data_IF_040194731414
#
_entry.id   IF_040194731414
#
_cell.length_a   1.000
_cell.length_b   1.000
_cell.length_c   1.000
_cell.angle_alpha   90.00
_cell.angle_beta   90.00
_cell.angle_gamma   90.00
#
_symmetry.space_group_name_H-M   'P 1'
#
loop_
_entity.id
_entity.type
_entity.pdbx_description
1 polymer ?
#
# COMPACT_ATOMS: atom_id res chain seq x y z
N UNK A 1 -3.86 1.16 4.09
CA UNK A 1 -3.70 1.60 2.62
C UNK A 1 -4.94 2.49 2.52
N UNK A 2 -4.92 3.38 1.61
CA UNK A 2 -6.01 4.12 0.87
C UNK A 2 -6.41 4.11 -0.10
N UNK A 3 -7.52 3.52 -0.20
CA UNK A 3 -8.33 3.60 -2.05
C UNK A 3 -9.47 4.66 -2.24
N UNK A 4 -9.16 4.79 -3.37
CA UNK A 4 -9.96 6.02 -3.63
C UNK A 4 -10.96 5.14 -4.76
N UNK A 5 -12.48 5.56 -5.00
CA UNK A 5 -13.23 5.09 -6.05
C UNK A 5 -13.58 6.51 -6.31
N UNK A 6 -14.80 6.64 -7.59
CA UNK A 6 -15.05 7.72 -8.19
C UNK A 6 -16.17 8.72 -7.27
N UNK A 7 -16.22 8.29 -5.94
CA UNK A 7 -17.05 9.10 -4.76
C UNK A 7 -16.82 9.17 -3.58
N UNK A 8 -15.39 8.58 -3.14
CA UNK A 8 -15.16 8.80 -1.78
C UNK A 8 -13.74 8.37 -1.65
N UNK A 9 -13.22 8.74 -0.86
CA UNK A 9 -12.34 8.19 0.24
C UNK A 9 -12.33 6.43 0.85
N UNK A 10 -11.80 5.35 1.10
CA UNK A 10 -11.65 4.62 1.91
C UNK A 10 -10.37 4.30 2.65
N UNK A 11 -11.04 4.52 3.95
CA UNK A 11 -9.48 5.08 4.59
C UNK A 11 -9.58 3.12 5.67
N UNK A 12 -8.41 2.49 6.26
CA UNK A 12 -8.22 1.50 6.56
C UNK A 12 -8.66 0.07 5.82
N UNK A 13 -8.94 0.48 4.75
CA UNK A 13 -9.23 -0.65 3.78
C UNK A 13 -7.92 -1.62 3.48
N UNK A 14 -9.01 -3.30 3.47
CA UNK A 14 -7.53 -4.27 2.75
C UNK A 14 -8.24 -5.09 1.80
N UNK A 15 -7.31 -4.47 0.87
CA UNK A 15 -8.09 -6.26 -0.65
C UNK A 15 -7.48 -7.77 0.19
N UNK A 16 -8.88 -8.18 0.46
CA UNK A 16 -9.26 -9.46 0.90
C UNK A 16 -8.91 -10.43 -0.54
N UNK A 17 -9.67 -10.21 -1.15
CA UNK A 17 -9.85 -11.34 -2.41
C UNK A 17 -10.03 -10.08 -3.41
N UNK A 18 -9.41 -11.32 -4.57
CA UNK A 18 -9.44 -10.86 -6.46
C UNK A 18 -10.21 -11.97 -7.13
N UNK A 19 -11.27 -11.77 -7.40
CA UNK A 19 -12.01 -12.72 -8.24
C UNK A 19 -12.25 -11.66 -9.63
N UNK A 20 -11.86 -12.42 -10.96
CA UNK A 20 -11.33 -12.23 -12.13
C UNK A 20 -11.06 -10.27 -12.13
N UNK A 21 -12.50 -9.45 -13.09
CA UNK A 21 -12.54 -8.09 -12.22
C UNK A 21 -13.10 -7.28 -11.76
N UNK A 22 -13.70 -8.01 -10.04
CA UNK A 22 -13.94 -7.83 -8.64
C UNK A 22 -12.84 -7.72 -8.10
N UNK A 23 -12.73 -6.77 -7.16
CA UNK A 23 -12.15 -6.91 -5.92
C UNK A 23 -13.25 -6.58 -4.55
N UNK A 24 -12.94 -7.28 -3.33
CA UNK A 24 -13.57 -7.61 -2.27
C UNK A 24 -12.38 -6.92 -1.13
N UNK A 25 -12.54 -5.48 -0.85
CA UNK A 25 -12.37 -4.96 -0.03
C UNK A 25 -13.23 -5.33 1.76
N UNK A 26 -12.02 -4.89 2.54
CA UNK A 26 -12.73 -4.94 4.34
C UNK A 26 -12.18 -3.58 4.60
N UNK A 27 -13.11 -3.11 5.54
CA UNK A 27 -12.82 -1.80 6.36
C UNK A 27 -13.56 -1.98 7.55
N UNK A 28 -13.29 -0.96 8.43
CA UNK A 28 -13.29 -0.90 9.63
C UNK A 28 -13.34 0.76 9.87
N UNK A 29 -14.47 0.46 10.79
CA UNK A 29 -14.53 2.20 11.13
C UNK A 29 -14.90 2.17 12.89
N UNK A 30 -14.65 2.82 13.75
CA UNK A 30 -14.79 3.31 15.12
C UNK A 30 -16.02 3.86 14.99
N UNK A 31 -17.26 3.33 15.51
CA UNK A 31 -18.24 4.08 16.23
C UNK A 31 -18.62 4.01 17.44
N UNK A 32 -18.89 4.82 17.96
CA UNK A 32 -19.49 4.80 19.46
C UNK A 32 -19.48 3.79 20.37
N UNK A 33 -17.91 3.47 20.45
CA UNK A 33 -17.47 2.64 21.39
C UNK A 33 -17.29 0.81 20.69
N UNK A 34 -17.82 0.57 19.34
CA UNK A 34 -17.90 -0.32 18.60
C UNK A 34 -16.74 -0.34 17.41
N UNK A 35 -16.70 -1.39 17.26
CA UNK A 35 -15.90 -1.73 16.01
C UNK A 35 -16.51 -1.98 14.88
N UNK A 36 -17.16 -1.41 13.63
CA UNK A 36 -17.58 -1.99 12.65
C UNK A 36 -17.03 -2.59 11.57
N UNK A 37 -17.43 -3.54 11.00
CA UNK A 37 -16.70 -4.31 9.90
C UNK A 37 -17.50 -4.33 8.60
N UNK A 38 -17.06 -3.62 7.50
CA UNK A 38 -17.70 -3.92 6.58
C UNK A 38 -16.82 -4.94 5.32
N UNK A 39 -17.42 -5.23 4.69
CA UNK A 39 -16.88 -5.97 2.93
C UNK A 39 -17.69 -5.28 1.82
N UNK A 40 -17.12 -5.01 0.55
CA UNK A 40 -17.65 -4.52 -0.29
C UNK A 40 -16.85 -5.18 -1.57
N UNK A 41 -17.78 -5.13 -2.64
CA UNK A 41 -17.22 -5.98 -3.91
C UNK A 41 -17.61 -4.80 -4.89
N UNK A 42 -16.08 -4.19 -5.32
CA UNK A 42 -15.95 -3.45 -6.44
C UNK A 42 -15.23 -3.56 -7.52
N UNK A 43 -15.73 -3.13 -8.80
CA UNK A 43 -14.82 -3.71 -10.16
C UNK A 43 -14.06 -3.08 -10.49
N UNK A 44 -13.00 -3.38 -10.75
CA UNK A 44 -11.58 -3.00 -10.97
C UNK A 44 -10.96 -1.62 -11.61
N UNK A 45 -12.07 -1.45 -12.85
CA UNK A 45 -12.39 -0.29 -13.19
C UNK A 45 -12.78 0.66 -12.66
N UNK A 46 -13.71 0.95 -11.71
CA UNK A 46 -13.95 2.07 -10.96
C UNK A 46 -13.20 2.44 -9.39
N UNK A 47 -11.96 1.80 -8.93
CA UNK A 47 -10.44 2.21 -8.22
C UNK A 47 -9.96 2.74 -9.21
N UNK A 48 -9.89 4.16 -9.28
CA UNK A 48 -8.96 4.92 -9.36
C UNK A 48 -7.44 4.87 -8.80
N UNK A 49 -7.16 4.89 -7.63
CA UNK A 49 -5.75 4.59 -7.21
C UNK A 49 -6.10 3.60 -5.99
N UNK A 50 -5.11 2.88 -5.95
CA UNK A 50 -4.42 2.25 -4.30
C UNK A 50 -3.50 3.32 -3.94
N UNK A 51 -3.11 3.37 -2.75
CA UNK A 51 -2.10 4.19 -1.93
C UNK A 51 -1.72 3.49 -0.55
N UNK A 52 -0.53 2.60 -1.13
CA UNK A 52 0.07 1.78 0.88
C UNK A 52 1.44 2.56 1.06
N UNK A 53 1.28 3.38 2.51
CA UNK A 53 3.05 3.30 2.83
C UNK A 53 3.57 2.39 2.85
N UNK A 54 4.85 2.21 2.48
CA UNK A 54 5.40 0.89 2.07
C UNK A 54 6.59 1.69 3.72
N UNK A 55 7.00 2.09 3.62
CA UNK A 55 7.88 3.26 4.69
C UNK A 55 8.17 4.45 5.01
N UNK A 56 8.63 5.24 5.82
CA UNK A 56 8.82 6.41 5.96
C UNK A 56 10.47 6.73 6.68
N UNK A 57 10.93 7.99 6.14
CA UNK A 57 12.90 8.10 6.23
C UNK A 57 12.70 9.21 7.05
N UNK A 58 13.49 9.60 7.75
CA UNK A 58 13.44 10.22 7.90
C UNK A 58 14.06 11.80 6.93
N UNK A 59 13.85 12.78 7.22
CA UNK A 59 14.24 13.86 5.81
C UNK A 59 16.14 15.10 6.26
N UNK A 60 16.57 14.15 7.53
CA UNK A 60 17.99 14.46 7.87
C UNK A 60 18.49 13.78 7.81
N UNK A 61 20.16 14.41 7.43
CA UNK A 61 21.04 13.39 7.83
C UNK A 61 21.32 12.23 8.93
N UNK A 62 20.32 10.90 8.71
CA UNK A 62 20.41 9.60 9.81
C UNK A 62 21.05 8.68 8.77
N UNK A 63 21.87 8.13 9.23
CA UNK A 63 21.98 6.95 9.01
C UNK A 63 20.90 5.78 8.86
N UNK A 64 20.17 5.73 7.62
CA UNK A 64 19.22 4.13 7.95
C UNK A 64 19.53 2.99 8.62
N UNK A 65 18.73 2.38 9.49
CA UNK A 65 19.31 1.35 10.17
C UNK A 65 18.82 0.49 8.47
N UNK A 66 20.41 -0.40 8.68
CA UNK A 66 20.61 -1.40 7.40
C UNK A 66 20.19 -2.55 8.45
N UNK A 67 19.57 -3.52 7.50
CA UNK A 67 19.66 -4.53 8.31
C UNK A 67 20.73 -5.95 7.32
N UNK A 68 21.41 -6.43 7.75
CA UNK A 68 22.13 -7.42 7.03
C UNK A 68 21.12 -8.41 7.05
N UNK A 69 19.88 -9.28 7.45
CA UNK A 69 19.27 -10.02 6.86
C UNK A 69 18.15 -9.52 6.19
N UNK A 70 18.36 -8.57 5.12
CA UNK A 70 17.60 -8.52 4.45
C UNK A 70 16.89 -9.61 3.12
N UNK A 71 16.02 -9.88 3.43
CA UNK A 71 15.69 -11.62 1.83
C UNK A 71 16.00 -10.96 0.91
N UNK A 72 16.60 -12.03 -0.11
CA UNK A 72 16.67 -11.07 -1.37
C UNK A 72 15.98 -11.16 -2.43
N UNK A 73 14.68 -11.15 -1.91
CA UNK A 73 13.28 -11.02 -2.57
C UNK A 73 12.98 -9.67 -2.24
N UNK A 74 13.39 -9.06 -1.14
CA UNK A 74 13.16 -7.68 -0.50
C UNK A 74 14.06 -6.92 -1.26
N UNK A 75 15.62 -7.18 -1.31
CA UNK A 75 16.52 -6.32 -1.82
C UNK A 75 16.27 -5.47 -3.26
N UNK A 76 16.23 -4.25 -2.61
CA UNK A 76 16.06 -3.29 -3.95
C UNK A 76 16.94 -3.17 -4.58
N UNK A 77 17.00 -3.76 -5.98
CA UNK A 77 18.23 -4.06 -6.57
C UNK A 77 18.68 -2.65 -7.48
N UNK A 78 19.94 -2.60 -7.36
CA UNK A 78 20.95 -1.21 -7.76
C UNK A 78 20.46 -1.44 -8.92
N UNK A 79 20.01 -0.47 -9.82
CA UNK A 79 19.69 -0.47 -11.18
C UNK A 79 20.74 0.58 -12.05
N UNK A 80 21.76 1.11 -11.11
CA UNK A 80 22.60 1.95 -11.53
C UNK A 80 23.88 1.08 -11.82
N UNK A 81 24.16 0.82 -12.85
CA UNK A 81 24.95 0.19 -13.88
C UNK A 81 25.50 1.29 -14.06
N UNK A 82 26.75 1.68 -13.98
CA UNK A 82 27.84 2.58 -14.66
C UNK A 82 26.94 3.52 -15.83
N UNK A 83 26.37 4.41 -16.22
CA UNK A 83 26.69 5.58 -16.97
C UNK A 83 27.77 6.98 -16.78
N UNK A 84 28.99 6.78 -16.57
CA UNK A 84 29.78 8.05 -16.51
C UNK A 84 30.79 7.62 -17.92
N UNK A 85 30.11 8.29 -18.81
CA UNK A 85 31.23 8.65 -20.55
C UNK A 85 32.46 9.79 -19.49
N UNK A 86 33.73 8.80 -19.33
CA UNK A 86 35.09 9.72 -19.77
C UNK A 86 35.11 9.72 -21.14
#
# INVERSE_FOLDING_TARGET
MFLRDQQRWIERARIIDIEGDLVTLRYETEEDEEICSWEEMVRLESIGAITQKLASVPRGNVEPLLTEDCPEVERIRNRYTDSNPD
#
